data_IF_150731153255
#
_entry.id   IF_150731153255
#
_cell.length_a   1.000
_cell.length_b   1.000
_cell.length_c   1.000
_cell.angle_alpha   90.00
_cell.angle_beta   90.00
_cell.angle_gamma   90.00
#
_symmetry.space_group_name_H-M   'P 1'
#
loop_
_entity.id
_entity.type
_entity.pdbx_description
1 polymer ?
#
# COMPACT_ATOMS: atom_id res chain seq x y z
N UNK A 1 -8.59 -11.74 13.61
CA UNK A 1 -8.76 -10.58 14.46
C UNK A 1 -8.78 -10.40 16.05
N UNK A 2 -8.11 -10.26 16.75
CA UNK A 2 -8.68 -9.94 18.18
C UNK A 2 -9.73 -8.88 18.56
N UNK A 3 -10.93 -9.33 19.00
CA UNK A 3 -12.35 -8.60 19.36
C UNK A 3 -11.79 -7.73 20.56
N UNK A 4 -12.32 -6.68 20.33
CA UNK A 4 -13.07 -5.76 21.85
C UNK A 4 -13.73 -5.17 21.83
N UNK A 5 -14.31 -4.41 23.13
CA UNK A 5 -15.69 -3.60 22.98
C UNK A 5 -15.23 -1.92 23.57
N UNK A 6 -15.23 -1.25 22.18
CA UNK A 6 -14.88 0.23 22.56
C UNK A 6 -16.05 1.29 23.19
N UNK A 7 -15.70 1.56 24.31
CA UNK A 7 -16.84 2.14 25.64
C UNK A 7 -17.24 1.38 26.54
N UNK A 8 -18.29 1.76 27.25
CA UNK A 8 -18.46 0.91 28.55
C UNK A 8 -20.18 0.69 28.72
N UNK A 9 -20.12 -0.48 29.23
CA UNK A 9 -21.70 -0.83 29.69
C UNK A 9 -22.50 -1.50 28.56
N UNK A 10 -23.87 -1.25 28.30
CA UNK A 10 -24.07 -1.70 27.43
C UNK A 10 -24.22 -0.82 25.80
N UNK A 11 -23.67 0.06 25.62
CA UNK A 11 -23.90 0.99 24.73
C UNK A 11 -22.56 1.19 23.98
N UNK A 12 -21.49 -0.06 24.66
CA UNK A 12 -20.12 -0.05 23.75
C UNK A 12 -20.00 -0.52 22.27
N UNK A 13 -19.31 -0.20 21.48
CA UNK A 13 -18.99 -0.87 19.97
C UNK A 13 -18.67 -2.24 19.91
N UNK A 14 -18.40 -2.61 18.95
CA UNK A 14 -17.69 -3.71 18.60
C UNK A 14 -16.62 -3.44 18.17
N UNK A 15 -15.55 -3.69 18.56
CA UNK A 15 -14.07 -3.15 17.50
C UNK A 15 -12.99 -4.52 17.48
N UNK A 16 -11.96 -4.32 16.79
CA UNK A 16 -10.69 -5.19 16.68
C UNK A 16 -9.78 -4.54 16.74
N UNK A 17 -8.60 -5.14 17.22
CA UNK A 17 -7.34 -4.90 17.11
C UNK A 17 -6.97 -5.09 15.82
N UNK A 18 -6.37 -3.93 15.40
CA UNK A 18 -5.86 -4.10 13.66
C UNK A 18 -4.78 -5.41 13.61
N UNK A 19 -5.44 -5.82 12.07
CA UNK A 19 -4.07 -7.27 11.66
C UNK A 19 -3.12 -6.65 10.95
N UNK A 20 -2.87 -5.64 10.37
CA UNK A 20 -1.70 -4.38 9.82
C UNK A 20 -1.98 -3.16 9.79
N UNK A 21 -1.34 -2.17 9.32
CA UNK A 21 -1.51 -0.95 9.86
C UNK A 21 -1.64 -0.44 8.21
N UNK A 22 -1.99 -0.53 7.22
CA UNK A 22 -2.49 -0.19 5.84
C UNK A 22 -4.11 0.45 5.97
N UNK A 23 -4.61 0.14 6.76
CA UNK A 23 -6.27 0.20 6.90
C UNK A 23 -6.19 1.85 7.18
N UNK A 24 -5.57 2.37 8.02
CA UNK A 24 -5.43 3.62 8.84
C UNK A 24 -5.14 4.65 7.34
N UNK A 25 -4.15 4.44 6.88
CA UNK A 25 -3.13 4.99 5.83
C UNK A 25 -4.46 5.44 4.29
N UNK A 26 -4.92 4.45 3.99
CA UNK A 26 -6.01 4.15 2.99
C UNK A 26 -7.12 5.44 3.24
N UNK A 27 -7.30 5.15 4.36
CA UNK A 27 -8.57 6.10 4.90
C UNK A 27 -8.42 7.62 4.83
N UNK A 28 -7.09 8.05 5.25
CA UNK A 28 -6.83 9.33 4.83
C UNK A 28 -6.18 9.77 3.41
N UNK A 29 -6.55 9.32 2.51
CA UNK A 29 -6.04 9.44 1.26
C UNK A 29 -6.59 10.83 0.92
N UNK A 30 -7.97 10.96 1.16
CA UNK A 30 -8.78 12.26 0.89
C UNK A 30 -7.66 13.63 1.47
N UNK A 31 -7.23 13.66 2.62
CA UNK A 31 -6.17 14.41 3.58
C UNK A 31 -5.09 14.95 2.63
N UNK A 32 -4.81 14.61 1.46
CA UNK A 32 -3.82 14.38 0.55
C UNK A 32 -3.84 14.82 -0.85
N UNK A 33 -5.08 14.92 -1.39
CA UNK A 33 -5.72 14.83 -2.58
C UNK A 33 -6.33 16.70 -2.46
N UNK A 34 -6.12 16.91 -1.85
CA UNK A 34 -6.60 18.22 -1.18
C UNK A 34 -4.95 19.43 -1.64
N UNK A 35 -3.57 18.67 -1.86
CA UNK A 35 -2.91 18.80 -1.41
C UNK A 35 -2.86 20.26 -3.34
N UNK A 36 -1.26 20.63 -3.22
CA UNK A 36 -1.83 22.06 -4.91
C UNK A 36 -1.01 21.48 -5.64
N UNK A 37 -0.16 20.46 -5.60
CA UNK A 37 0.43 19.46 -6.19
C UNK A 37 -0.17 17.81 -6.49
N UNK A 38 -1.36 18.36 -7.32
CA UNK A 38 -2.02 16.93 -7.61
C UNK A 38 -0.75 15.97 -8.28
N UNK A 39 0.26 15.69 -7.71
CA UNK A 39 0.96 14.81 -8.20
C UNK A 39 0.69 13.20 -7.13
N UNK A 40 0.44 12.41 -8.27
CA UNK A 40 0.04 11.11 -7.60
C UNK A 40 1.08 10.00 -6.83
N UNK A 41 1.80 10.82 -7.21
CA UNK A 41 3.47 10.03 -6.47
C UNK A 41 3.33 10.00 -4.88
N UNK A 42 2.38 9.86 -4.12
CA UNK A 42 2.18 9.93 -2.42
C UNK A 42 2.70 8.68 -2.24
N UNK A 43 3.38 8.78 -0.94
CA UNK A 43 3.81 7.22 0.02
C UNK A 43 3.16 8.00 1.05
N UNK A 44 2.57 7.21 2.05
CA UNK A 44 2.01 7.16 3.29
C UNK A 44 2.54 6.05 4.05
N UNK A 45 3.30 6.28 5.28
CA UNK A 45 4.24 5.16 5.71
C UNK A 45 3.49 5.26 7.59
N UNK A 46 3.38 4.04 7.76
CA UNK A 46 2.90 3.72 9.22
C UNK A 46 3.97 2.48 10.08
N UNK A 47 4.44 2.99 11.23
CA UNK A 47 5.07 2.03 11.62
C UNK A 47 4.29 1.70 12.47
N UNK A 48 4.19 0.87 13.47
CA UNK A 48 3.30 0.25 14.64
C UNK A 48 3.30 -1.46 14.91
N UNK A 49 2.14 -1.87 16.01
CA UNK A 49 2.07 -3.06 15.99
C UNK A 49 0.99 -3.34 15.89
N UNK A 50 0.44 -4.53 15.43
CA UNK A 50 -0.25 -5.59 14.25
C UNK A 50 -0.49 -6.92 15.12
N UNK A 51 -1.81 -7.11 14.91
CA UNK A 51 -1.94 -8.64 15.90
C UNK A 51 -2.74 -9.40 15.61
N UNK A 52 -2.37 -11.15 15.31
CA UNK A 52 -3.28 -11.76 14.66
C UNK A 52 -3.55 -12.87 15.38
N UNK A 53 -4.92 -13.76 15.30
CA UNK A 53 -5.41 -14.23 16.35
C UNK A 53 -4.96 -16.23 15.10
N UNK A 54 -3.47 -16.03 15.70
CA UNK A 54 -2.41 -17.14 15.56
C UNK A 54 -2.49 -18.41 16.35
N UNK A 55 -3.46 -19.10 15.64
CA UNK A 55 -3.94 -20.79 16.53
C UNK A 55 -3.01 -21.34 17.32
N UNK A 56 -1.83 -20.82 16.75
CA UNK A 56 -0.69 -21.58 17.75
C UNK A 56 0.83 -20.88 17.16
N UNK A 57 1.27 -19.69 17.95
CA UNK A 57 2.38 -19.19 17.99
C UNK A 57 3.64 -20.49 17.90
N UNK A 58 4.91 -20.22 17.12
CA UNK A 58 5.69 -21.11 16.90
C UNK A 58 7.10 -20.65 16.68
N UNK A 59 7.89 -21.13 16.78
CA UNK A 59 9.32 -20.44 15.77
C UNK A 59 9.61 -19.50 16.45
N UNK A 60 9.78 -19.27 17.18
CA UNK A 60 10.35 -17.75 18.43
C UNK A 60 9.45 -16.72 17.65
N UNK A 61 10.31 -15.61 17.43
CA UNK A 61 10.25 -14.46 16.70
C UNK A 61 9.19 -14.39 15.29
N UNK A 62 9.51 -15.58 14.67
CA UNK A 62 8.74 -15.45 12.88
C UNK A 62 7.10 -15.65 13.01
N UNK A 63 6.36 -16.12 14.02
CA UNK A 63 5.01 -16.51 14.78
C UNK A 63 4.57 -15.93 16.02
N UNK A 64 4.12 -14.47 15.80
CA UNK A 64 3.52 -13.84 16.92
C UNK A 64 2.06 -13.54 16.97
N UNK A 65 1.37 -13.35 17.70
CA UNK A 65 0.75 -12.65 18.00
C UNK A 65 0.45 -11.00 17.95
N UNK A 66 1.27 -10.47 18.41
CA UNK A 66 1.61 -8.57 18.49
C UNK A 66 3.13 -8.89 17.73
N UNK A 67 2.94 -8.14 16.49
CA UNK A 67 4.67 -8.20 15.79
C UNK A 67 4.59 -6.43 15.62
N UNK A 68 5.68 -5.92 15.34
CA UNK A 68 6.19 -4.41 14.45
C UNK A 68 6.11 -4.74 13.53
N UNK A 69 4.98 -4.11 12.58
CA UNK A 69 5.23 -3.89 10.84
C UNK A 69 5.92 -2.43 11.26
N UNK A 70 6.26 -2.49 9.04
CA UNK A 70 6.38 -1.07 8.54
C UNK A 70 5.74 -1.00 7.34
N UNK A 71 4.57 -0.29 7.04
CA UNK A 71 3.77 -0.65 5.95
C UNK A 71 4.36 0.80 5.03
N UNK A 72 4.02 0.76 3.52
CA UNK A 72 4.13 2.12 3.03
C UNK A 72 2.98 1.63 1.82
N UNK A 73 1.76 2.79 2.06
CA UNK A 73 0.88 2.99 0.74
C UNK A 73 1.76 3.80 -0.23
N UNK A 74 2.35 3.49 -1.19
CA UNK A 74 1.74 4.23 -2.53
C UNK A 74 1.17 3.97 -3.28
N UNK A 75 0.40 5.28 -3.68
CA UNK A 75 -0.29 5.49 -4.42
C UNK A 75 0.01 5.71 -5.98
N UNK A 76 -0.57 5.68 -6.65
CA UNK A 76 -0.01 5.47 -8.65
C UNK A 76 -0.93 6.00 -9.41
N UNK A 77 -0.51 6.32 -10.45
CA UNK A 77 -1.70 6.57 -11.18
C UNK A 77 -1.77 5.35 -12.21
N UNK A 78 -3.21 4.53 -12.79
CA UNK A 78 -2.94 3.47 -13.44
C UNK A 78 -2.68 3.42 -14.66
N UNK A 79 -2.98 4.95 -15.58
CA UNK A 79 -2.66 5.11 -16.97
C UNK A 79 -0.97 5.55 -16.57
N UNK A 80 -0.21 6.13 -16.01
CA UNK A 80 0.91 6.64 -15.77
C UNK A 80 1.85 5.00 -15.87
N UNK A 81 3.17 5.71 -16.90
CA UNK A 81 4.05 4.39 -17.10
C UNK A 81 5.42 5.08 -16.03
N UNK A 82 5.36 4.64 -15.04
CA UNK A 82 6.63 5.75 -14.20
C UNK A 82 8.21 4.52 -14.61
N UNK A 83 8.93 5.95 -14.76
CA UNK A 83 10.41 5.71 -15.12
C UNK A 83 11.14 6.17 -13.91
N UNK A 84 11.59 4.44 -13.62
CA UNK A 84 12.32 4.23 -12.34
C UNK A 84 13.83 4.12 -12.77
N UNK A 85 14.66 4.93 -12.04
CA UNK A 85 16.72 4.49 -12.38
C UNK A 85 17.11 3.46 -11.90
N UNK A 86 17.56 2.35 -11.88
CA UNK A 86 17.52 0.90 -11.76
C UNK A 86 19.15 1.23 -11.96
N UNK A 87 19.98 1.99 -11.80
CA UNK A 87 21.25 2.32 -12.46
C UNK A 87 22.26 1.77 -11.15
N UNK A 88 21.80 1.87 -9.88
CA UNK A 88 22.25 1.17 -8.43
C UNK A 88 22.54 -0.23 -8.91
N UNK A 89 21.80 -0.76 -8.90
CA UNK A 89 21.43 -2.44 -9.40
C UNK A 89 22.11 -3.26 -10.55
N UNK A 90 23.34 -2.86 -10.23
CA UNK A 90 23.91 -3.95 -11.81
C UNK A 90 24.07 -5.66 -11.22
N UNK A 91 23.95 -5.67 -9.86
CA UNK A 91 24.09 -7.13 -10.32
C UNK A 91 22.75 -8.45 -10.27
N UNK A 92 23.32 -9.06 -10.63
CA UNK A 92 22.22 -10.12 -11.06
C UNK A 92 21.56 -10.77 -9.67
N UNK A 93 20.32 -10.96 -9.39
CA UNK A 93 19.52 -11.46 -8.14
C UNK A 93 18.68 -12.69 -8.59
N UNK A 94 18.59 -12.78 -7.31
CA UNK A 94 17.96 -14.48 -7.69
C UNK A 94 16.54 -14.35 -7.47
N UNK A 95 15.10 -14.74 -8.39
CA UNK A 95 14.04 -14.40 -8.63
C UNK A 95 13.61 -15.87 -8.94
N UNK A 96 12.35 -15.99 -7.87
CA UNK A 96 11.48 -17.31 -7.75
C UNK A 96 10.58 -16.62 -8.92
N UNK A 97 9.81 -16.66 -10.08
CA UNK A 97 9.16 -16.13 -10.58
C UNK A 97 7.68 -17.30 -10.70
N UNK A 98 6.60 -16.62 -10.90
CA UNK A 98 5.11 -17.72 -11.10
C UNK A 98 5.41 -18.21 -12.70
N UNK A 99 5.54 -19.47 -13.09
CA UNK A 99 5.50 -20.15 -14.39
C UNK A 99 7.07 -20.20 -15.24
N UNK A 100 7.78 -19.96 -14.67
CA UNK A 100 8.71 -19.28 -14.89
C UNK A 100 10.62 -20.30 -13.74
N UNK A 101 10.09 -20.20 -12.40
CA UNK A 101 10.50 -20.85 -12.02
C UNK A 101 11.85 -19.93 -11.08
N UNK A 102 13.30 -20.58 -11.26
CA UNK A 102 14.19 -19.87 -10.58
C UNK A 102 14.99 -18.98 -11.35
N UNK A 103 15.22 -17.98 -12.18
CA UNK A 103 16.11 -16.64 -12.27
C UNK A 103 16.93 -16.25 -12.03
N UNK A 104 18.01 -15.82 -12.73
CA UNK A 104 18.83 -14.86 -12.22
C UNK A 104 19.33 -13.44 -13.03
N UNK A 105 18.79 -12.04 -12.81
CA UNK A 105 18.62 -10.97 -13.64
C UNK A 105 18.61 -10.13 -12.86
N UNK A 106 19.10 -9.14 -13.15
CA UNK A 106 18.82 -7.63 -12.69
C UNK A 106 17.57 -6.90 -12.60
N UNK A 107 17.23 -6.13 -11.51
CA UNK A 107 16.00 -5.81 -11.97
C UNK A 107 15.30 -4.84 -12.67
N UNK A 108 16.28 -4.03 -13.64
CA UNK A 108 15.88 -3.85 -14.75
C UNK A 108 15.66 -4.51 -15.57
N UNK A 109 16.34 -5.73 -15.97
CA UNK A 109 15.95 -6.60 -17.26
C UNK A 109 14.66 -7.87 -16.86
N UNK A 110 14.41 -7.59 -15.37
CA UNK A 110 13.02 -8.43 -14.79
C UNK A 110 12.13 -7.36 -15.00
N UNK A 111 12.10 -6.27 -15.29
CA UNK A 111 11.02 -5.24 -15.34
C UNK A 111 10.86 -4.90 -17.14
N UNK A 112 12.00 -4.91 -17.78
CA UNK A 112 12.07 -5.12 -19.24
C UNK A 112 11.10 -6.66 -19.89
N UNK A 113 11.41 -7.41 -19.14
CA UNK A 113 10.84 -8.65 -19.80
C UNK A 113 9.92 -8.74 -19.32
N UNK A 114 9.15 -8.26 -18.35
CA UNK A 114 7.87 -8.21 -17.84
C UNK A 114 8.20 -9.87 -16.63
N UNK A 115 9.22 -9.77 -16.35
CA UNK A 115 9.07 -10.84 -15.40
C UNK A 115 8.55 -10.10 -13.74
N UNK A 116 9.32 -8.87 -13.34
CA UNK A 116 8.16 -7.97 -12.91
C UNK A 116 7.16 -7.36 -13.80
N UNK A 117 5.71 -7.51 -13.07
CA UNK A 117 5.16 -6.73 -13.65
C UNK A 117 5.01 -5.28 -14.08
N UNK A 118 5.24 -4.78 -12.90
CA UNK A 118 5.32 -3.11 -12.56
C UNK A 118 6.53 -3.03 -12.10
N UNK A 119 6.98 -1.41 -12.87
CA UNK A 119 8.54 -1.03 -12.69
C UNK A 119 8.43 -0.59 -11.35
N UNK A 120 7.01 0.55 -10.56
CA UNK A 120 7.37 0.69 -9.46
C UNK A 120 7.35 -0.74 -8.06
N UNK A 121 6.90 -1.30 -8.37
CA UNK A 121 7.16 -3.17 -7.88
C UNK A 121 8.57 -3.26 -7.54
N UNK A 122 9.20 -3.48 -8.84
CA UNK A 122 10.49 -3.80 -9.19
C UNK A 122 11.47 -2.49 -8.35
N UNK A 123 11.09 -1.16 -8.72
CA UNK A 123 11.69 -0.39 -7.27
C UNK A 123 11.78 -0.69 -6.47
N UNK A 124 10.54 -0.73 -5.73
CA UNK A 124 10.47 -1.33 -4.16
C UNK A 124 11.06 -2.33 -3.76
N UNK A 125 11.49 -3.39 -4.83
CA UNK A 125 12.04 -4.71 -4.52
C UNK A 125 13.69 -4.35 -4.38
N UNK A 126 14.04 -3.53 -5.76
CA UNK A 126 15.36 -3.09 -5.20
C UNK A 126 15.96 -2.08 -4.38
N UNK A 127 15.31 -1.14 -3.50
CA UNK A 127 15.22 -0.63 -2.34
C UNK A 127 15.10 -1.49 -0.84
N UNK A 128 14.07 -2.21 -1.23
CA UNK A 128 13.96 -3.56 -0.17
C UNK A 128 15.12 -4.59 0.40
N UNK A 129 15.71 -4.36 -0.74
CA UNK A 129 17.26 -5.63 -1.46
C UNK A 129 17.90 -4.56 -0.23
N UNK A 130 18.71 -3.10 -0.57
CA UNK A 130 19.71 -2.28 0.06
C UNK A 130 19.22 -2.19 1.14
N UNK A 131 18.26 -2.25 1.61
CA UNK A 131 17.66 -2.05 2.80
C UNK A 131 18.64 -2.93 3.55
N UNK A 132 17.50 -4.69 3.45
CA UNK A 132 17.76 -5.49 3.97
C UNK A 132 19.56 -6.13 4.12
N UNK A 133 19.87 -5.94 2.87
CA UNK A 133 21.73 -6.36 3.60
C UNK A 133 22.48 -4.61 4.02
N UNK A 134 21.78 -3.68 4.05
CA UNK A 134 22.37 -2.35 5.01
C UNK A 134 22.42 -2.61 6.78
N UNK A 135 21.30 -3.39 7.09
CA UNK A 135 21.29 -4.07 8.32
C UNK A 135 21.93 -5.50 8.79
N UNK A 136 22.23 -5.87 7.77
CA UNK A 136 23.47 -6.99 7.93
C UNK A 136 22.67 -8.40 7.33
N UNK A 137 21.65 -7.97 6.54
CA UNK A 137 21.34 -9.88 5.70
C UNK A 137 22.32 -10.02 4.64
N UNK A 138 22.83 -11.81 5.48
CA UNK A 138 23.68 -12.26 3.92
C UNK A 138 22.48 -12.01 2.53
N UNK A 139 23.63 -11.54 1.55
CA UNK A 139 22.96 -12.08 0.09
C UNK A 139 22.52 -13.16 0.04
N UNK A 140 23.43 -14.42 0.29
CA UNK A 140 23.34 -15.35 -0.36
C UNK A 140 22.05 -16.20 0.48
N UNK A 141 21.53 -15.66 1.61
CA UNK A 141 20.44 -15.83 2.13
C UNK A 141 19.10 -14.79 1.45
N UNK A 142 19.31 -14.21 0.82
CA UNK A 142 18.32 -13.73 0.56
C UNK A 142 17.64 -13.67 -1.07
N UNK A 143 16.27 -14.03 -1.01
CA UNK A 143 15.66 -14.03 -2.41
C UNK A 143 14.13 -13.56 -2.88
N UNK A 144 13.82 -13.54 -3.55
CA UNK A 144 12.31 -12.52 -3.93
C UNK A 144 11.73 -13.92 -4.43
N UNK A 145 10.31 -13.95 -4.33
CA UNK A 145 9.64 -15.04 -4.50
C UNK A 145 8.25 -14.03 -4.92
N UNK A 146 8.00 -14.84 -6.44
CA UNK A 146 6.55 -14.10 -6.60
C UNK A 146 5.17 -14.94 -5.97
N UNK A 147 4.40 -14.26 -5.61
CA UNK A 147 3.05 -15.34 -5.61
C UNK A 147 2.66 -16.16 -6.81
N UNK A 148 2.40 -17.02 -6.37
CA UNK A 148 1.44 -17.93 -7.33
C UNK A 148 -0.14 -17.30 -7.97
N UNK A 149 -0.61 -17.54 -9.06
CA UNK A 149 -1.44 -16.76 -9.67
C UNK A 149 -2.98 -17.79 -8.70
N UNK A 150 -2.99 -18.80 -8.18
CA UNK A 150 -3.53 -19.08 -6.87
C UNK A 150 -3.11 -18.99 -5.54
N UNK A 151 -2.40 -18.37 -5.02
CA UNK A 151 -1.73 -17.51 -3.89
C UNK A 151 -2.52 -16.15 -3.79
N UNK A 152 -2.18 -15.83 -4.93
CA UNK A 152 -2.35 -13.75 -5.29
C UNK A 152 -3.83 -13.66 -4.90
N UNK A 153 -4.35 -12.51 -4.13
CA UNK A 153 -5.29 -12.28 -3.41
C UNK A 153 -5.62 -11.83 -5.02
N UNK A 154 -7.18 -12.04 -5.06
CA UNK A 154 -8.14 -11.66 -6.18
C UNK A 154 -7.96 -10.45 -6.88
N UNK A 155 -7.06 -9.23 -6.37
CA UNK A 155 -7.17 -8.02 -6.70
C UNK A 155 -5.58 -7.84 -7.26
N UNK A 156 -4.45 -8.62 -6.54
CA UNK A 156 -3.35 -7.90 -6.95
C UNK A 156 -2.74 -8.38 -7.92
N UNK A 157 -2.26 -7.61 -8.78
CA UNK A 157 -2.14 -7.62 -9.82
C UNK A 157 -0.38 -7.97 -10.15
N UNK A 158 0.37 -7.69 -8.65
CA UNK A 158 1.93 -8.65 -8.90
C UNK A 158 2.31 -8.73 -6.98
N UNK A 159 2.55 -9.47 -6.67
CA UNK A 159 2.91 -9.59 -5.37
C UNK A 159 4.67 -10.33 -5.53
N UNK A 160 5.42 -9.68 -4.47
CA UNK A 160 6.71 -10.45 -4.52
C UNK A 160 6.99 -10.41 -2.85
N UNK A 161 7.68 -11.41 -2.23
CA UNK A 161 7.76 -11.82 -0.65
C UNK A 161 9.21 -11.60 -0.96
N UNK A 162 10.06 -10.34 -0.35
CA UNK A 162 11.76 -10.58 -0.08
C UNK A 162 11.61 -11.89 1.56
N UNK A 163 12.04 -13.27 0.44
CA UNK A 163 12.50 -14.52 1.60
C UNK A 163 13.71 -14.06 1.98
N UNK A 164 14.01 -14.20 3.44
CA UNK A 164 15.64 -14.55 4.18
C UNK A 164 15.63 -16.17 4.64
N UNK A 165 16.70 -16.47 4.69
CA UNK A 165 16.86 -17.93 4.66
C UNK A 165 17.79 -18.04 6.39
N UNK A 166 17.09 -18.22 7.13
CA UNK A 166 17.60 -18.30 8.56
C UNK A 166 17.31 -19.81 8.86
N UNK A 167 17.69 -20.12 10.20
CA UNK A 167 18.27 -21.59 10.64
C UNK A 167 16.41 -22.18 10.77
N UNK A 168 15.43 -21.57 10.55
CA UNK A 168 13.90 -22.52 10.00
C UNK A 168 13.81 -22.40 8.40
N UNK A 169 14.96 -22.12 7.89
CA UNK A 169 14.13 -22.23 6.31
C UNK A 169 13.75 -20.89 6.01
N UNK A 170 13.37 -20.86 4.79
CA UNK A 170 13.02 -19.50 3.91
C UNK A 170 11.71 -18.86 4.79
N UNK A 171 11.61 -17.71 5.16
CA UNK A 171 10.60 -17.03 5.86
C UNK A 171 10.56 -15.86 4.88
N UNK A 172 9.26 -15.30 4.46
CA UNK A 172 9.11 -13.83 3.88
C UNK A 172 8.80 -13.32 5.13
N UNK A 173 9.72 -12.21 4.88
CA UNK A 173 9.81 -11.19 5.91
C UNK A 173 9.71 -9.92 5.26
N UNK A 174 9.29 -9.74 3.79
CA UNK A 174 8.69 -8.41 3.58
C UNK A 174 7.84 -8.53 1.97
N UNK A 175 6.86 -8.19 2.07
CA UNK A 175 5.46 -8.09 1.21
C UNK A 175 5.59 -7.51 0.01
N UNK A 176 5.89 -7.08 -1.43
CA UNK A 176 5.54 -6.13 -2.54
C UNK A 176 4.47 -6.41 -2.95
N UNK A 177 3.83 -5.75 -2.60
CA UNK A 177 2.18 -5.71 -3.59
C UNK A 177 1.92 -4.74 -4.17
N UNK A 178 1.38 -5.24 -5.47
CA UNK A 178 0.43 -4.10 -6.26
C UNK A 178 -1.26 -4.06 -5.97
N UNK A 179 -1.68 -3.98 -5.23
CA UNK A 179 -3.05 -3.89 -4.44
C UNK A 179 -4.19 -3.59 -5.37
N UNK A 180 -3.87 -2.55 -6.38
CA UNK A 180 -4.53 -1.68 -7.32
C UNK A 180 -5.63 -1.42 -6.58
N UNK A 181 -6.58 -1.18 -7.07
CA UNK A 181 -7.85 0.07 -6.38
C UNK A 181 -8.61 -0.56 -5.36
N UNK A 182 -8.63 -1.70 -4.68
CA UNK A 182 -9.83 -2.47 -4.56
C UNK A 182 -9.90 -2.34 -3.22
N UNK A 183 -9.07 -1.92 -2.15
CA UNK A 183 -8.96 -1.20 -1.13
C UNK A 183 -9.84 0.14 -0.53
N UNK A 184 -9.40 1.37 -1.87
CA UNK A 184 -9.91 2.34 -1.92
C UNK A 184 -11.41 2.09 -2.32
N UNK A 185 -11.55 1.47 -3.74
CA UNK A 185 -12.83 1.16 -3.68
C UNK A 185 -13.76 1.04 -2.44
N UNK A 186 -13.59 -0.50 -2.15
CA UNK A 186 -14.64 -0.58 -1.26
C UNK A 186 -14.49 0.04 -0.02
N UNK A 187 -13.62 1.10 0.15
CA UNK A 187 -14.13 2.53 1.00
C UNK A 187 -14.68 3.24 0.32
N UNK A 188 -14.92 3.96 -0.86
CA UNK A 188 -15.48 4.55 -1.32
C UNK A 188 -17.33 3.96 -1.00
N UNK A 189 -16.98 3.34 -1.47
CA UNK A 189 -18.54 2.45 -1.85
C UNK A 189 -19.27 2.35 -0.24
N UNK A 190 -18.32 2.08 1.42
CA UNK A 190 -19.19 1.25 1.94
C UNK A 190 -19.28 2.70 2.68
N UNK A 191 -18.25 3.92 2.63
CA UNK A 191 -18.65 5.52 3.50
C UNK A 191 -19.11 6.13 2.96
N UNK A 192 -19.67 6.25 0.99
CA UNK A 192 -19.44 7.11 -0.04
C UNK A 192 -18.97 8.44 -0.07
N UNK A 193 -17.84 8.25 0.92
CA UNK A 193 -16.88 9.85 0.78
C UNK A 193 -15.80 8.86 -0.87
N UNK A 194 -15.78 9.75 -1.53
CA UNK A 194 -14.57 9.90 -2.47
C UNK A 194 -12.63 10.10 -1.91
N UNK A 195 -12.63 9.00 -2.78
CA UNK A 195 -11.10 8.84 -2.68
C UNK A 195 -10.49 8.64 -3.98
N UNK A 196 -10.11 9.81 -4.29
CA UNK A 196 -9.75 9.94 -5.91
C UNK A 196 -8.78 11.05 -6.12
N UNK A 197 -7.63 10.55 -6.97
CA UNK A 197 -6.57 11.67 -7.03
C UNK A 197 -7.41 12.27 -9.02
N UNK A 198 -6.80 13.33 -8.46
CA UNK A 198 -7.15 14.47 -10.22
C UNK A 198 -5.75 13.97 -11.11
N UNK A 199 -5.91 13.93 -12.00
CA UNK A 199 -5.00 13.88 -13.38
C UNK A 199 -5.16 15.13 -14.13
N UNK A 200 -4.41 15.51 -14.44
CA UNK A 200 -4.36 16.53 -15.91
C UNK A 200 -3.98 15.62 -17.29
N UNK A 201 -5.08 16.08 -18.35
CA UNK A 201 -4.89 15.79 -19.51
C UNK A 201 -3.49 16.23 -20.06
N UNK A 202 -3.10 15.69 -20.82
CA UNK A 202 -1.64 16.39 -21.80
C UNK A 202 -2.47 17.26 -22.94
N UNK A 203 -3.58 16.48 -23.37
CA UNK A 203 -4.21 18.03 -24.03
C UNK A 203 -5.65 18.21 -23.49
N UNK A 204 -6.47 19.60 -23.55
CA UNK A 204 -7.66 19.24 -22.87
C UNK A 204 -8.30 18.90 -24.13
N UNK A 205 -9.67 17.27 -23.40
CA UNK A 205 -10.87 17.07 -23.99
C UNK A 205 -11.51 17.75 -24.44
N UNK A 206 -12.17 18.05 -25.85
CA UNK A 206 -13.77 18.90 -25.77
C UNK A 206 -14.42 17.21 -25.36
N UNK A 207 -15.69 17.70 -24.35
CA UNK A 207 -16.34 16.34 -24.41
C UNK A 207 -17.86 17.49 -24.82
N UNK A 208 -18.84 16.81 -25.67
CA UNK A 208 -19.81 17.63 -26.50
C UNK A 208 -20.99 16.96 -25.56
N UNK A 209 -21.39 17.36 -24.55
CA UNK A 209 -22.60 16.74 -23.38
C UNK A 209 -23.60 17.57 -24.04
N UNK A 210 -24.39 16.49 -24.63
CA UNK A 210 -25.61 16.46 -25.11
C UNK A 210 -26.47 15.79 -23.96
N UNK A 211 -27.64 16.43 -23.92
CA UNK A 211 -28.14 15.85 -22.70
C UNK A 211 -29.14 16.15 -21.87
N UNK A 212 -29.87 16.42 -20.75
CA UNK A 212 -30.93 16.65 -20.07
C UNK A 212 -30.42 17.30 -18.82
N UNK A 213 -30.95 18.49 -18.12
CA UNK A 213 -30.75 19.07 -16.92
C UNK A 213 -32.17 19.72 -16.55
N UNK A 214 -32.56 19.75 -15.39
CA UNK A 214 -33.99 20.62 -14.67
C UNK A 214 -34.18 21.82 -14.74
N UNK A 215 -35.41 22.27 -15.24
CA UNK A 215 -35.37 23.59 -14.88
C UNK A 215 -35.60 23.88 -13.45
N UNK A 216 -34.46 24.77 -13.08
CA UNK A 216 -34.44 24.95 -11.01
C UNK A 216 -35.86 25.84 -10.69
N UNK A 217 -36.31 26.65 -11.68
CA UNK A 217 -37.46 27.83 -11.71
C UNK A 217 -38.71 26.89 -11.38
N UNK A 218 -38.62 25.56 -12.12
CA UNK A 218 -39.99 24.93 -12.35
C UNK A 218 -39.92 23.40 -11.83
N UNK A 219 -38.96 23.07 -11.74
CA UNK A 219 -38.65 21.48 -10.56
C UNK A 219 -38.29 21.91 -9.30
N UNK A 220 -37.89 22.68 -8.89
CA UNK A 220 -37.82 23.20 -7.76
C UNK A 220 -39.29 23.18 -6.77
N UNK A 221 -40.01 23.73 -7.66
CA UNK A 221 -41.46 24.25 -6.12
C UNK A 221 -42.13 22.80 -6.54
N UNK A 222 -41.92 21.83 -8.30
CA UNK A 222 -42.54 21.14 -8.48
C UNK A 222 -42.26 19.66 -7.52
N UNK A 223 -40.84 19.32 -7.42
CA UNK A 223 -40.10 18.36 -6.50
C UNK A 223 -40.19 18.52 -5.25
N UNK A 224 -39.60 19.88 -4.50
CA UNK A 224 -39.56 19.87 -3.85
C UNK A 224 -37.89 19.25 -3.09
N UNK A 225 -38.21 18.72 -2.12
CA UNK A 225 -37.29 17.63 -1.05
C UNK A 225 -36.53 16.77 -2.60
N UNK A 226 -37.68 16.52 -3.43
CA UNK A 226 -36.68 14.99 -4.74
C UNK A 226 -36.27 16.36 -5.50
N UNK A 227 -36.20 17.31 -5.29
CA UNK A 227 -35.60 18.18 -6.69
C UNK A 227 -34.09 17.77 -7.17
N UNK A 228 -33.36 17.51 -6.06
CA UNK A 228 -31.59 16.92 -6.05
C UNK A 228 -31.82 15.69 -6.84
N UNK A 229 -32.92 14.68 -6.42
CA UNK A 229 -32.40 13.18 -6.99
C UNK A 229 -33.06 13.36 -8.34
N UNK A 230 -34.13 13.95 -8.62
CA UNK A 230 -34.80 14.02 -9.92
C UNK A 230 -33.82 14.97 -10.75
N UNK A 231 -33.09 15.71 -10.28
CA UNK A 231 -31.56 16.43 -11.40
C UNK A 231 -30.91 15.63 -11.64
N UNK A 232 -30.38 14.40 -10.82
CA UNK A 232 -29.35 13.51 -10.58
C UNK A 232 -29.86 12.37 -12.04
N UNK A 233 -31.21 11.96 -11.73
CA UNK A 233 -31.78 11.15 -12.31
C UNK A 233 -32.12 11.66 -14.14
N UNK A 234 -32.55 12.97 -14.05
CA UNK A 234 -32.71 13.85 -15.51
C UNK A 234 -30.87 13.73 -16.28
N UNK A 235 -30.00 13.95 -15.61
CA UNK A 235 -28.40 14.02 -15.69
C UNK A 235 -27.81 12.97 -16.48
N UNK A 236 -28.62 12.34 -16.06
CA UNK A 236 -27.92 10.44 -16.51
C UNK A 236 -29.11 10.13 -17.45
N UNK A 237 -30.11 10.69 -17.91
CA UNK A 237 -30.66 10.10 -19.41
C UNK A 237 -30.17 9.91 -20.67
N UNK A 238 -30.25 9.48 -21.37
CA UNK A 238 -29.60 9.66 -22.97
C UNK A 238 -30.43 11.04 -23.58
N UNK A 239 -29.81 11.34 -24.07
CA UNK A 239 -30.31 12.54 -25.19
C UNK A 239 -31.45 12.83 -25.94
N UNK A 240 -31.79 11.15 -26.31
CA UNK A 240 -32.85 10.87 -27.05
C UNK A 240 -34.04 10.53 -26.51
N UNK A 241 -34.36 10.91 -24.91
CA UNK A 241 -35.43 10.52 -24.16
C UNK A 241 -36.12 11.96 -24.53
N UNK A 242 -37.59 11.34 -24.17
CA UNK A 242 -38.94 12.59 -24.61
C UNK A 242 -39.23 12.65 -23.39
N UNK A 243 -39.87 13.83 -23.11
CA UNK A 243 -40.87 14.07 -22.07
C UNK A 243 -42.40 14.15 -22.21
N UNK A 244 -43.39 14.27 -21.52
CA UNK A 244 -43.46 13.57 -20.26
C UNK A 244 -42.78 12.06 -19.61
N UNK A 245 -42.23 11.20 -18.56
CA UNK A 245 -42.29 10.13 -18.46
C UNK A 245 -42.28 10.02 -17.23
N UNK A 246 -42.44 9.28 -16.21
CA UNK A 246 -42.59 8.63 -15.24
C UNK A 246 -41.10 8.08 -14.64
N UNK A 247 -40.33 8.17 -13.40
CA UNK A 247 -39.48 7.87 -12.82
C UNK A 247 -39.87 7.40 -11.54
N UNK A 248 -39.14 6.10 -11.12
CA UNK A 248 -39.35 5.72 -9.90
C UNK A 248 -38.07 6.19 -9.05
N UNK A 249 -38.41 7.40 -8.26
CA UNK A 249 -37.40 8.18 -7.32
C UNK A 249 -37.48 7.90 -6.05
N UNK A 250 -36.22 7.14 -4.94
CA UNK A 250 -36.61 7.29 -4.14
C UNK A 250 -37.74 5.98 -3.47
N UNK A 251 -38.27 5.68 -4.57
CA UNK A 251 -39.58 4.63 -4.50
C UNK A 251 -40.94 5.24 -4.23
N UNK A 252 -40.55 6.48 -4.87
CA UNK A 252 -41.96 7.17 -5.40
C UNK A 252 -42.04 7.64 -6.69
N UNK A 253 -43.06 7.24 -7.43
CA UNK A 253 -43.40 7.66 -9.06
C UNK A 253 -43.55 8.90 -8.95
N UNK A 254 -42.60 9.38 -9.45
CA UNK A 254 -42.53 11.35 -10.30
C UNK A 254 -42.90 11.36 -11.23
N UNK A 255 -43.66 12.01 -12.08
CA UNK A 255 -43.78 12.60 -13.19
C UNK A 255 -43.26 13.81 -13.66
N UNK A 256 -42.42 13.84 -14.28
CA UNK A 256 -41.21 14.58 -15.03
C UNK A 256 -42.08 15.10 -16.47
N UNK A 257 -42.35 16.58 -16.22
CA UNK A 257 -42.74 17.23 -17.74
C UNK A 257 -41.90 17.96 -18.08
N UNK A 258 -41.93 18.00 -19.77
CA UNK A 258 -41.57 18.82 -20.64
C UNK A 258 -40.69 20.06 -20.02
N UNK A 259 -41.58 20.86 -18.89
CA UNK A 259 -41.13 22.06 -18.23
C UNK A 259 -40.75 21.85 -17.36
N UNK A 260 -40.44 20.66 -16.69
CA UNK A 260 -39.28 20.46 -15.70
C UNK A 260 -37.64 20.21 -16.02
N UNK A 261 -37.54 20.43 -17.67
CA UNK A 261 -36.19 19.85 -17.29
C UNK A 261 -35.83 20.69 -18.67
N UNK A 262 -34.40 20.96 -19.43
CA UNK A 262 -33.87 21.43 -20.37
C UNK A 262 -32.81 21.29 -20.68
N UNK A 263 -32.77 21.30 -22.57
CA UNK A 263 -31.41 20.22 -23.10
C UNK A 263 -30.70 20.96 -22.83
N UNK A 264 -29.65 20.52 -22.55
CA UNK A 264 -28.27 20.84 -22.49
C UNK A 264 -26.91 20.56 -23.55
N UNK A 265 -27.04 20.96 -24.24
CA UNK A 265 -25.92 20.99 -25.22
C UNK A 265 -24.56 21.84 -25.37
N UNK A 266 -23.73 21.57 -24.52
CA UNK A 266 -22.18 22.54 -24.70
C UNK A 266 -21.51 22.13 -24.91
N UNK A 267 -20.52 22.54 -25.62
CA UNK A 267 -18.59 21.77 -25.62
C UNK A 267 -18.37 22.23 -24.01
N UNK A 268 -17.78 21.58 -23.62
CA UNK A 268 -17.31 21.38 -22.09
C UNK A 268 -15.67 21.45 -22.50
N UNK A 269 -14.55 22.29 -22.47
CA UNK A 269 -12.92 21.63 -22.47
C UNK A 269 -12.95 21.08 -21.33
N UNK A 270 -12.50 19.87 -20.94
CA UNK A 270 -12.12 19.28 -19.94
C UNK A 270 -10.83 18.97 -19.77
N UNK A 271 -10.31 19.27 -18.91
CA UNK A 271 -8.35 19.81 -18.78
C UNK A 271 -8.02 18.64 -17.81
N UNK A 272 -8.87 17.55 -17.30
CA UNK A 272 -8.82 16.34 -16.75
C UNK A 272 -9.68 15.32 -16.50
N UNK A 273 -9.12 14.56 -15.68
CA UNK A 273 -9.87 13.43 -14.49
C UNK A 273 -9.89 13.20 -13.50
N UNK A 274 -10.72 12.72 -12.29
CA UNK A 274 -10.82 11.85 -11.03
C UNK A 274 -10.79 10.34 -11.73
N UNK A 275 -9.62 10.20 -11.02
CA UNK A 275 -9.34 8.51 -11.23
C UNK A 275 -9.56 7.91 -9.77
N UNK A 276 -9.22 6.57 -9.34
CA UNK A 276 -9.20 5.79 -8.00
C UNK A 276 -7.76 5.73 -8.08
N UNK A 277 -6.60 5.77 -7.16
CA UNK A 277 -5.62 5.40 -7.28
C UNK A 277 -5.45 3.69 -7.02
N UNK A 278 -4.22 3.40 -8.05
CA UNK A 278 -3.55 2.34 -7.42
C UNK A 278 -2.69 1.93 -6.53
N UNK A 279 -2.53 1.28 -5.69
CA UNK A 279 -1.83 1.13 -4.50
C UNK A 279 -0.53 0.35 -4.74
N UNK A 280 0.95 0.50 -4.30
CA UNK A 280 1.41 -0.53 -4.17
C UNK A 280 2.45 -0.69 -2.40
N UNK A 281 2.19 -1.18 -1.93
CA UNK A 281 2.56 -1.80 -1.05
C UNK A 281 3.85 -2.53 -0.78
N UNK A 282 4.99 -2.05 -0.23
CA UNK A 282 6.13 -3.01 0.55
C UNK A 282 5.52 -3.03 1.82
N UNK A 283 5.12 -4.06 2.45
CA UNK A 283 5.25 -4.30 4.18
C UNK A 283 6.18 -5.23 4.87
N UNK A 284 6.53 -4.31 5.44
CA UNK A 284 8.38 -5.04 6.58
C UNK A 284 7.49 -5.22 7.46
N UNK A 285 8.09 -6.92 7.88
CA UNK A 285 7.86 -7.47 9.39
C UNK A 285 9.08 -7.64 10.41
N UNK A 286 9.23 -6.33 11.13
CA UNK A 286 10.45 -6.04 11.58
C UNK A 286 11.25 -6.94 12.41
N UNK A 287 9.80 -7.06 13.47
CA UNK A 287 10.03 -8.73 14.45
C UNK A 287 11.20 -9.81 13.69
N UNK A 288 10.64 -10.19 12.09
CA UNK A 288 11.34 -11.26 11.24
C UNK A 288 12.76 -10.58 10.94
N UNK A 289 12.63 -9.57 11.04
CA UNK A 289 13.99 -9.08 9.87
C UNK A 289 14.91 -8.67 10.87
N UNK A 290 14.85 -8.63 12.53
CA UNK A 290 15.53 -8.34 13.38
C UNK A 290 15.65 -9.93 13.91
N UNK A 291 15.64 -10.76 13.41
CA UNK A 291 15.26 -12.27 14.28
C UNK A 291 16.67 -12.85 13.01
N UNK A 292 16.15 -12.64 11.30
CA UNK A 292 17.51 -12.54 11.03
C UNK A 292 18.62 -12.23 10.94
N UNK A 293 18.38 -10.70 11.37
CA UNK A 293 19.58 -10.08 11.47
C UNK A 293 20.61 -10.83 12.20
N UNK A 294 19.96 -10.87 14.06
CA UNK A 294 20.68 -11.89 14.47
C UNK A 294 21.25 -13.13 14.23
N UNK A 295 20.46 -13.96 13.54
CA UNK A 295 20.72 -15.14 12.85
C UNK A 295 22.09 -15.01 12.07
N UNK A 296 22.08 -14.44 11.17
CA UNK A 296 22.98 -13.99 10.08
C UNK A 296 24.06 -13.46 10.76
N UNK A 297 24.28 -12.69 12.04
CA UNK A 297 25.22 -12.22 12.31
C UNK A 297 26.19 -13.00 13.49
N UNK A 298 25.31 -13.96 13.54
CA UNK A 298 25.66 -15.20 14.73
C UNK A 298 27.01 -15.70 14.63
N UNK A 299 27.76 -15.81 15.16
CA UNK A 299 28.94 -16.25 14.90
C UNK A 299 30.02 -17.16 16.30
N UNK A 300 30.45 -18.36 16.26
CA UNK A 300 31.15 -19.06 17.26
C UNK A 300 32.22 -19.27 16.67
N UNK A 301 33.44 -18.88 17.67
CA UNK A 301 34.90 -18.24 17.13
C UNK A 301 35.56 -19.00 18.08
N UNK A 302 36.94 -19.36 18.46
CA UNK A 302 37.78 -19.62 19.37
C UNK A 302 39.28 -18.77 19.44
N UNK A 303 39.32 -18.39 20.10
CA UNK A 303 40.80 -17.12 20.64
C UNK A 303 40.95 -17.59 21.87
N UNK A 304 42.96 -18.27 22.13
CA UNK A 304 43.26 -18.70 22.66
C UNK A 304 43.17 -19.80 23.43
N UNK A 305 42.33 -20.55 22.80
CA UNK A 305 41.72 -22.12 23.41
C UNK A 305 40.21 -22.10 24.09
N UNK A 306 39.90 -20.80 23.81
CA UNK A 306 38.84 -20.17 24.81
C UNK A 306 37.24 -20.56 23.49
N UNK A 307 36.32 -20.88 23.76
CA UNK A 307 35.29 -20.34 23.02
C UNK A 307 34.35 -19.17 22.63
N UNK A 308 34.51 -18.25 21.79
CA UNK A 308 34.03 -17.12 21.89
C UNK A 308 32.87 -17.05 21.04
N UNK A 309 31.50 -16.17 21.73
CA UNK A 309 30.36 -16.31 20.91
C UNK A 309 30.36 -14.54 20.38
N UNK A 310 30.11 -14.18 19.32
CA UNK A 310 29.98 -13.17 18.86
C UNK A 310 28.61 -12.47 17.65
N UNK A 311 28.56 -11.28 17.85
CA UNK A 311 27.41 -10.59 16.94
C UNK A 311 27.70 -9.72 16.16
N UNK A 312 28.06 -10.01 14.94
CA UNK A 312 28.94 -9.08 13.77
C UNK A 312 27.75 -8.40 13.43
N UNK A 313 27.00 -7.30 14.15
CA UNK A 313 25.69 -6.64 13.75
C UNK A 313 26.58 -5.27 12.68
N UNK A 314 26.13 -4.73 11.57
CA UNK A 314 26.66 -3.48 11.08
C UNK A 314 26.14 -2.65 11.89
N UNK A 315 27.26 -1.28 12.18
CA UNK A 315 27.53 -0.50 12.48
C UNK A 315 26.24 0.71 12.65
N UNK A 316 25.17 0.72 12.06
CA UNK A 316 24.48 1.81 11.32
C UNK A 316 22.95 1.13 12.72
N UNK A 317 23.18 -0.39 12.57
CA UNK A 317 22.15 -1.58 13.63
C UNK A 317 22.41 -1.78 14.79
N UNK A 318 24.31 -1.53 14.95
CA UNK A 318 24.26 -1.74 16.67
C UNK A 318 23.68 -1.26 17.48
N UNK A 319 23.49 -1.93 18.59
CA UNK A 319 22.42 -1.52 19.83
C UNK A 319 23.67 -1.00 20.78
N UNK A 320 24.81 -0.94 21.06
CA UNK A 320 25.82 -0.25 21.61
C UNK A 320 26.71 0.10 20.71
N UNK A 321 27.17 1.74 20.37
CA UNK A 321 28.35 1.96 19.23
C UNK A 321 29.71 1.63 19.88
N UNK A 322 29.81 1.82 21.26
CA UNK A 322 31.10 2.44 22.18
C UNK A 322 31.07 1.32 23.36
N UNK A 323 31.97 0.74 23.66
CA UNK A 323 31.40 0.38 25.22
C UNK A 323 33.21 1.11 25.79
N UNK A 324 33.06 1.95 26.80
CA UNK A 324 34.58 2.11 27.39
C UNK A 324 35.19 1.27 28.86
N UNK A 325 35.70 0.42 28.57
CA UNK A 325 36.14 -0.78 29.71
C UNK A 325 37.68 -0.13 30.31
N UNK A 326 37.02 0.76 31.35
CA UNK A 326 38.71 0.67 31.83
C UNK A 326 39.57 -0.93 32.45
N UNK A 327 40.74 -0.74 32.57
CA UNK A 327 41.28 -1.89 32.72
C UNK A 327 41.81 -2.38 34.08
N UNK A 328 41.17 -1.14 35.11
CA UNK A 328 40.85 -1.96 36.53
C UNK A 328 40.70 -0.40 37.34
N UNK A 329 39.37 -0.70 38.60
CA UNK A 329 38.91 0.28 39.00
C UNK A 329 39.68 1.23 39.83
N UNK A 330 41.31 1.03 40.08
CA UNK A 330 42.04 2.02 40.77
C UNK A 330 42.60 3.61 40.16
N UNK A 331 42.23 4.35 40.90
CA UNK A 331 42.43 6.09 40.43
C UNK A 331 44.04 5.96 40.39
N UNK A 332 44.62 6.34 39.22
CA UNK A 332 46.03 7.38 39.12
C UNK A 332 47.05 6.04 37.60
N UNK A 333 45.96 5.08 37.40
CA UNK A 333 47.08 4.17 36.16
C UNK A 333 47.29 5.03 34.95
N UNK A 334 47.46 6.30 34.98
CA UNK A 334 47.50 7.17 33.81
C UNK A 334 48.77 7.95 34.07
N UNK A 335 49.26 7.48 35.44
CA UNK A 335 50.65 8.06 35.66
C UNK A 335 51.94 6.88 35.65
N UNK A 336 51.50 5.79 35.23
CA UNK A 336 52.67 4.66 35.52
C UNK A 336 53.10 4.53 33.52
N UNK A 337 53.43 5.61 33.42
CA UNK A 337 53.81 5.94 31.81
C UNK A 337 54.84 6.47 31.70
#
# INVERSE_FOLDING_TARGET
MFNTKIGAGKSGRQGFLRPETAQGMLHHLHLFTELPENDCHLGQIQTGKDTETKNQPSQGMIRLREFNMAELEYFIDPEATPEHDFSSWKNPVTLIADGKGVVEMTFQQAVDEGVIRHPTVGYFMAWTMDFLLSVGINPEGLRFRQHESNEMAHYAQDCWDAEILGSYGWVECVGIAHRGCYDLTAHEEATGQKLRAWRKFKEPKLVEVDGWTIDGAKAGPAFRALAGKVKEFVENLDADVSFPMVASIDGQQVEILPEHVKRVQTTANVTGEWYVPHVVEPAFGIDRIIWHVLDHCYNETKKEGEDYTLLSIPNDVAPIDVAVLPLSEKDGMQELG
#
